data_IF_517898821783
#
_entry.id   IF_517898821783
#
_cell.length_a   1.000
_cell.length_b   1.000
_cell.length_c   1.000
_cell.angle_alpha   90.00
_cell.angle_beta   90.00
_cell.angle_gamma   90.00
#
_symmetry.space_group_name_H-M   'P 1'
#
loop_
_entity.id
_entity.type
_entity.pdbx_description
1 polymer ?
#
# COMPACT_ATOMS: atom_id res chain seq x y z
N UNK A 1 49.62 5.50 -26.48
CA UNK A 1 48.57 4.47 -25.14
C UNK A 1 47.38 4.77 -25.91
N UNK A 2 46.12 3.90 -26.72
CA UNK A 2 45.29 4.52 -27.27
C UNK A 2 44.05 3.19 -27.40
N UNK A 3 43.03 3.39 -26.76
CA UNK A 3 42.31 2.63 -26.80
C UNK A 3 41.00 3.62 -26.40
N UNK A 4 40.17 3.46 -27.37
CA UNK A 4 38.51 3.79 -27.48
C UNK A 4 37.92 2.96 -27.05
N UNK A 5 36.73 2.96 -26.52
CA UNK A 5 35.42 2.02 -26.33
C UNK A 5 34.30 2.35 -25.69
N UNK A 6 33.70 2.69 -26.53
CA UNK A 6 32.13 3.30 -26.69
C UNK A 6 30.99 1.95 -26.10
N UNK A 7 30.77 1.79 -25.25
CA UNK A 7 29.58 0.68 -24.93
C UNK A 7 28.68 1.27 -23.50
N UNK A 8 27.14 1.79 -24.25
CA UNK A 8 26.11 1.85 -23.50
C UNK A 8 25.50 0.62 -23.05
N UNK A 9 24.54 0.11 -22.45
CA UNK A 9 23.46 -0.61 -22.75
C UNK A 9 22.20 -0.01 -22.94
N UNK A 10 21.61 0.11 -23.16
CA UNK A 10 19.60 0.26 -23.66
C UNK A 10 19.19 -0.27 -22.30
N UNK A 11 18.16 0.33 -21.95
CA UNK A 11 17.13 0.79 -20.67
C UNK A 11 16.31 -0.47 -20.53
N UNK A 12 15.38 -0.77 -19.87
CA UNK A 12 13.78 -1.45 -20.24
C UNK A 12 13.05 -0.83 -20.07
N UNK A 13 12.48 -0.45 -21.17
CA UNK A 13 11.13 0.56 -21.34
C UNK A 13 10.15 0.35 -19.84
N UNK A 14 9.24 0.45 -19.39
CA UNK A 14 8.46 0.18 -18.61
C UNK A 14 7.38 1.73 -18.12
N UNK A 15 6.25 2.08 -18.92
CA UNK A 15 4.90 3.34 -18.10
C UNK A 15 4.64 2.20 -17.07
N UNK A 16 5.27 2.14 -16.24
CA UNK A 16 4.38 1.16 -15.30
C UNK A 16 4.30 1.83 -13.64
N UNK A 17 3.73 3.41 -13.99
CA UNK A 17 3.55 4.32 -13.01
C UNK A 17 2.13 3.48 -12.85
N UNK A 18 1.46 2.99 -12.00
CA UNK A 18 -0.32 3.07 -11.97
C UNK A 18 -0.28 4.62 -11.02
N UNK A 19 -0.96 5.55 -12.18
CA UNK A 19 -1.31 6.93 -11.98
C UNK A 19 -2.53 6.32 -11.10
N UNK A 20 -1.96 6.48 -9.98
CA UNK A 20 -3.52 6.59 -8.93
C UNK A 20 -4.71 6.82 -9.08
N UNK A 21 -4.87 6.94 -10.13
CA UNK A 21 -6.54 7.80 -10.89
C UNK A 21 -7.35 7.12 -9.83
N UNK A 22 -7.89 8.19 -8.63
CA UNK A 22 -9.22 7.98 -7.94
C UNK A 22 -10.29 7.17 -8.59
N UNK A 23 -10.51 6.00 -8.46
CA UNK A 23 -11.05 5.15 -9.50
C UNK A 23 -12.34 5.52 -8.21
N UNK A 24 -13.35 6.57 -8.66
CA UNK A 24 -14.68 5.96 -8.26
C UNK A 24 -15.33 5.38 -8.39
N UNK A 25 -16.06 4.58 -7.45
CA UNK A 25 -17.02 3.35 -7.20
C UNK A 25 -16.33 1.71 -7.31
N UNK A 26 -15.58 1.55 -6.36
CA UNK A 26 -15.66 0.75 -5.65
C UNK A 26 -14.71 0.86 -3.98
N UNK A 27 -15.61 1.22 -3.15
CA UNK A 27 -15.14 2.02 -1.40
C UNK A 27 -14.25 0.91 -1.08
N UNK A 28 -13.12 1.00 -1.58
CA UNK A 28 -12.13 0.03 -0.46
C UNK A 28 -12.75 -0.11 1.06
N UNK A 29 -12.68 -0.94 1.43
CA UNK A 29 -13.03 -1.10 3.35
C UNK A 29 -11.85 -2.18 3.64
N UNK A 30 -11.53 -2.09 4.98
CA UNK A 30 -10.61 -2.73 5.44
C UNK A 30 -11.67 -4.27 5.88
N UNK A 31 -10.66 -4.89 5.64
CA UNK A 31 -11.50 -6.43 6.23
C UNK A 31 -11.96 -6.55 7.62
N UNK A 32 -10.57 -6.11 8.01
CA UNK A 32 -10.50 -5.89 9.93
C UNK A 32 -11.83 -5.76 10.14
N UNK A 33 -11.18 -3.86 10.22
CA UNK A 33 -12.50 -2.97 10.93
C UNK A 33 -13.72 -2.35 10.52
N UNK A 34 -13.32 -2.38 8.99
CA UNK A 34 -14.40 -2.02 7.93
C UNK A 34 -14.38 -0.15 7.57
N UNK A 35 -13.38 0.38 8.27
CA UNK A 35 -13.01 1.32 7.90
C UNK A 35 -13.22 1.64 6.63
N UNK A 36 -13.25 2.71 5.90
CA UNK A 36 -13.12 3.04 4.72
C UNK A 36 -12.25 4.49 4.51
N UNK A 37 -11.98 4.85 5.27
CA UNK A 37 -11.26 5.89 5.62
C UNK A 37 -9.90 5.10 6.04
N UNK A 38 -8.86 5.63 5.36
CA UNK A 38 -7.35 5.55 5.30
C UNK A 38 -6.45 6.47 4.78
N UNK A 39 -5.43 6.87 5.65
CA UNK A 39 -3.95 7.50 5.00
C UNK A 39 -3.09 6.47 4.02
N UNK A 40 -3.21 5.40 4.10
CA UNK A 40 -2.56 3.98 3.54
C UNK A 40 -3.53 2.86 3.23
N UNK A 41 -3.69 2.68 2.50
CA UNK A 41 -4.21 1.24 2.47
C UNK A 41 -3.48 -0.12 2.02
N UNK A 42 -3.28 -1.01 2.60
CA UNK A 42 -2.10 -2.26 2.90
C UNK A 42 -2.97 -3.44 2.49
N UNK A 43 -2.16 -4.42 2.21
CA UNK A 43 -3.02 -5.30 2.12
C UNK A 43 -2.03 -6.70 2.69
N UNK A 44 -2.96 -7.87 3.33
CA UNK A 44 -2.49 -9.10 3.66
C UNK A 44 -1.84 -9.72 2.60
N UNK A 45 -1.24 -11.06 3.20
CA UNK A 45 -0.90 -12.14 2.33
C UNK A 45 -1.39 -12.82 1.72
N UNK A 46 -2.84 -12.80 1.76
CA UNK A 46 -4.22 -13.17 0.62
C UNK A 46 -4.54 -12.09 -0.13
N UNK A 47 -3.96 -10.67 -0.02
CA UNK A 47 -3.85 -9.70 -0.74
C UNK A 47 -5.16 -9.32 -0.73
N UNK A 48 -6.25 -9.11 0.23
CA UNK A 48 -7.33 -8.62 0.92
C UNK A 48 -6.90 -7.05 1.17
N UNK A 49 -7.72 -5.98 1.40
CA UNK A 49 -7.66 -4.58 1.49
C UNK A 49 -7.13 -4.47 3.47
N UNK A 50 -6.61 -4.09 3.94
CA UNK A 50 -6.60 -3.75 5.10
C UNK A 50 -6.00 -2.11 5.50
N UNK A 51 -6.64 -1.39 6.11
CA UNK A 51 -6.56 -0.04 6.58
C UNK A 51 -4.64 -0.15 7.31
N UNK A 52 -4.35 1.01 6.85
CA UNK A 52 -2.75 1.61 7.70
C UNK A 52 -2.89 0.77 9.29
N UNK A 53 -3.76 1.15 9.60
CA UNK A 53 -3.68 0.71 11.65
C UNK A 53 -3.63 -0.92 11.99
N UNK A 54 -4.81 -1.32 10.89
CA UNK A 54 -4.43 -3.17 10.96
C UNK A 54 -3.97 -3.72 10.05
N UNK A 55 -3.40 -3.41 9.19
CA UNK A 55 -1.97 -3.91 8.47
C UNK A 55 -0.32 -3.98 9.11
N UNK A 56 -0.42 -2.73 9.87
CA UNK A 56 0.66 -2.04 10.46
C UNK A 56 0.43 -3.57 12.10
N UNK A 57 -0.59 -3.77 12.35
CA UNK A 57 -0.50 -4.17 14.23
C UNK A 57 -0.27 -5.79 13.10
N UNK A 58 -1.00 -6.25 12.49
CA UNK A 58 -0.75 -7.57 12.03
C UNK A 58 0.14 -7.74 11.68
N UNK A 59 1.18 -7.17 10.65
CA UNK A 59 2.58 -7.49 10.61
C UNK A 59 3.54 -7.39 11.98
N UNK A 60 3.06 -6.66 12.69
CA UNK A 60 4.17 -6.10 14.21
C UNK A 60 3.57 -7.51 15.34
N UNK A 61 2.43 -7.73 15.10
CA UNK A 61 2.15 -8.66 16.28
C UNK A 61 1.69 -9.58 16.03
N UNK A 62 1.46 -10.21 14.39
CA UNK A 62 0.89 -11.38 13.88
C UNK A 62 -0.36 -11.62 14.73
N UNK A 63 -1.45 -11.23 15.02
CA UNK A 63 -2.67 -11.04 15.30
C UNK A 63 -3.36 -10.15 14.89
N UNK A 64 -4.54 -10.31 14.55
CA UNK A 64 -5.24 -8.96 14.23
C UNK A 64 -6.11 -7.85 14.89
N UNK A 65 -5.89 -7.05 14.67
CA UNK A 65 -6.38 -5.89 15.14
C UNK A 65 -7.69 -5.97 16.59
N UNK A 66 -7.24 -5.71 17.37
CA UNK A 66 -8.61 -5.55 18.37
C UNK A 66 -9.48 -5.13 17.96
N UNK A 67 -11.27 -4.73 17.45
CA UNK A 67 -11.84 -3.81 17.32
C UNK A 67 -12.03 -2.94 18.12
N UNK A 68 -11.78 -3.25 19.64
CA UNK A 68 -12.38 -2.31 20.76
C UNK A 68 -11.04 -1.10 20.81
N UNK A 69 -10.24 -1.74 20.26
CA UNK A 69 -8.52 -0.55 19.47
C UNK A 69 -9.64 0.30 18.81
N UNK A 70 -10.57 0.27 17.80
CA UNK A 70 -10.86 1.45 16.72
C UNK A 70 -11.00 2.40 17.12
N UNK A 71 -10.89 3.74 16.23
CA UNK A 71 -10.99 5.29 16.55
C UNK A 71 -11.80 5.56 14.94
N UNK A 72 -12.68 5.74 15.01
CA UNK A 72 -13.31 6.51 13.78
C UNK A 72 -12.64 7.53 13.53
N UNK A 73 -11.78 8.71 14.35
CA UNK A 73 -11.43 9.81 14.26
C UNK A 73 -9.86 9.78 14.18
N UNK A 74 -9.62 9.89 12.82
CA UNK A 74 -8.40 10.02 11.93
C UNK A 74 -7.88 11.39 12.61
N UNK A 75 -6.89 11.78 13.43
CA UNK A 75 -5.79 12.39 13.72
C UNK A 75 -4.79 13.00 12.38
N UNK A 76 -5.20 13.85 11.68
CA UNK A 76 -4.10 14.42 10.89
C UNK A 76 -2.99 14.64 12.05
N UNK A 77 -1.44 14.72 11.34
CA UNK A 77 -0.28 14.74 11.91
C UNK A 77 0.41 16.52 11.72
#
# INVERSE_FOLDING_TARGET
MSRNRSGGPSGPSGPGTPTAEPEENSATVCTNCQTTNTPLWRRDPEGQPLCNACGLFFKLHGVVRPLSLKTDVIKKR
#
